data_IF_014797281790
#
_entry.id   IF_014797281790
#
_cell.length_a   1.000
_cell.length_b   1.000
_cell.length_c   1.000
_cell.angle_alpha   90.00
_cell.angle_beta   90.00
_cell.angle_gamma   90.00
#
_symmetry.space_group_name_H-M   'P 1'
#
loop_
_entity.id
_entity.type
_entity.pdbx_description
1 polymer ?
#
# COMPACT_ATOMS: atom_id res chain seq x y z
N UNK A 1 12.39 -3.91 1.22
CA UNK A 1 12.52 -3.98 -0.36
C UNK A 1 11.49 -2.88 -0.75
N UNK A 2 10.51 -2.31 -0.41
CA UNK A 2 9.74 -1.98 -1.05
C UNK A 2 9.90 -0.33 -0.82
N UNK A 3 9.59 0.75 -1.51
CA UNK A 3 9.54 1.89 -1.30
C UNK A 3 8.41 2.74 -0.95
N UNK A 4 7.19 1.79 -1.00
CA UNK A 4 5.88 2.07 -0.18
C UNK A 4 5.89 1.71 1.37
N UNK A 5 6.65 1.05 1.71
CA UNK A 5 6.54 0.67 3.25
C UNK A 5 7.24 1.94 4.10
N UNK A 6 7.75 2.85 3.42
CA UNK A 6 8.78 4.32 3.69
C UNK A 6 7.80 4.94 4.58
N UNK A 7 6.46 5.55 4.18
CA UNK A 7 4.99 6.28 4.88
C UNK A 7 5.02 5.51 5.94
N UNK A 8 5.05 4.26 5.87
CA UNK A 8 4.82 3.43 7.02
C UNK A 8 5.25 3.85 8.43
N UNK A 9 7.08 3.66 8.23
CA UNK A 9 7.64 3.75 9.42
C UNK A 9 7.75 5.35 9.64
N UNK A 10 7.46 6.26 8.54
CA UNK A 10 7.46 7.62 9.25
C UNK A 10 6.50 7.67 9.69
N UNK A 11 5.63 7.20 9.40
CA UNK A 11 3.76 7.73 10.11
C UNK A 11 4.23 6.86 12.01
N UNK A 12 5.12 6.11 12.05
CA UNK A 12 5.52 5.47 13.53
C UNK A 12 6.90 6.12 13.95
N UNK A 13 7.19 7.12 13.90
CA UNK A 13 8.57 7.81 14.03
C UNK A 13 9.65 7.34 14.25
N UNK A 14 10.14 6.25 13.73
CA UNK A 14 10.68 5.48 12.99
C UNK A 14 11.98 5.16 11.71
N UNK A 15 12.10 6.63 11.28
CA UNK A 15 12.71 6.75 9.84
C UNK A 15 13.96 6.20 10.16
N UNK A 16 14.91 6.53 11.15
CA UNK A 16 16.25 6.35 11.72
C UNK A 16 16.74 4.72 11.98
N UNK A 17 15.64 3.96 12.17
CA UNK A 17 15.32 2.62 11.97
C UNK A 17 15.43 1.98 10.42
N UNK A 18 15.24 2.49 9.33
CA UNK A 18 15.09 2.21 8.14
C UNK A 18 16.53 2.18 7.57
N UNK A 19 17.40 1.08 7.89
CA UNK A 19 18.53 1.27 7.65
C UNK A 19 19.20 0.69 6.12
N UNK A 20 18.20 0.27 5.40
CA UNK A 20 18.74 -0.23 4.04
C UNK A 20 17.48 0.07 2.90
N UNK A 21 17.21 0.38 1.71
CA UNK A 21 15.89 0.30 0.90
C UNK A 21 16.55 -0.36 -0.77
N UNK A 22 15.51 -1.08 -1.41
CA UNK A 22 15.56 -1.19 -2.44
C UNK A 22 15.13 -0.04 -3.27
N UNK A 23 15.45 0.18 -4.99
CA UNK A 23 14.98 1.26 -5.33
C UNK A 23 15.05 2.70 -4.65
N UNK A 24 16.60 2.57 -4.09
CA UNK A 24 16.88 3.95 -3.26
C UNK A 24 16.48 5.44 -4.25
N UNK A 25 16.75 5.59 -5.92
CA UNK A 25 16.10 6.50 -6.18
C UNK A 25 15.17 6.70 -6.50
N UNK A 26 14.26 5.93 -6.16
CA UNK A 26 12.99 6.42 -5.77
C UNK A 26 12.15 6.51 -4.05
N UNK A 27 13.02 6.73 -3.53
CA UNK A 27 13.15 7.31 -1.93
C UNK A 27 13.28 8.66 -2.30
N UNK A 28 12.24 9.27 -1.25
CA UNK A 28 12.74 11.22 -1.53
C UNK A 28 13.82 10.99 -0.37
N UNK A 29 14.96 12.11 -0.35
CA UNK A 29 15.99 11.82 0.70
C UNK A 29 15.59 11.64 1.97
N UNK A 30 14.94 13.05 1.80
CA UNK A 30 14.37 13.49 3.48
C UNK A 30 13.62 12.78 3.97
N UNK A 31 13.41 11.25 3.86
CA UNK A 31 12.82 10.62 4.49
C UNK A 31 13.58 9.26 5.50
N UNK A 32 14.66 9.25 4.97
CA UNK A 32 15.80 8.62 5.60
C UNK A 32 16.96 8.78 5.68
N UNK A 33 17.56 8.80 6.41
CA UNK A 33 19.23 8.85 6.83
C UNK A 33 20.04 7.84 6.29
N UNK A 34 20.39 8.64 4.96
CA UNK A 34 21.78 7.81 4.33
C UNK A 34 21.35 5.84 4.80
N UNK A 35 20.21 5.63 3.82
CA UNK A 35 20.24 4.42 3.70
C UNK A 35 21.06 3.14 2.86
N UNK A 36 21.27 2.18 2.95
CA UNK A 36 21.94 1.33 2.20
C UNK A 36 21.19 0.99 0.84
N UNK A 37 21.82 0.69 -0.08
CA UNK A 37 21.25 0.58 -1.39
C UNK A 37 21.84 -1.13 -1.69
N UNK A 38 19.84 -1.55 -1.32
CA UNK A 38 19.98 -3.24 -2.16
C UNK A 38 19.57 -3.39 -3.15
N UNK A 39 19.92 -2.47 -4.02
CA UNK A 39 19.58 -2.95 -5.66
C UNK A 39 18.29 -2.64 -6.24
N UNK A 40 17.76 -2.75 -7.39
CA UNK A 40 16.48 -2.74 -8.07
C UNK A 40 15.88 -3.85 -9.16
N UNK A 41 15.90 -2.71 -10.15
CA UNK A 41 15.04 -4.19 -11.31
C UNK A 41 16.18 -5.23 -11.56
N UNK A 42 17.68 -5.01 -11.42
CA UNK A 42 18.55 -6.37 -11.35
C UNK A 42 18.25 -6.83 -10.17
N UNK A 43 17.68 -7.10 -9.14
CA UNK A 43 17.46 -7.65 -7.79
C UNK A 43 18.02 -7.46 -6.71
N UNK A 44 18.04 -8.01 -5.72
CA UNK A 44 18.39 -7.66 -4.02
C UNK A 44 19.55 -8.14 -4.29
N UNK A 45 20.51 -7.02 -3.63
CA UNK A 45 21.73 -7.27 -3.49
C UNK A 45 21.84 -7.72 -1.78
N UNK A 46 22.43 -9.35 -1.57
CA UNK A 46 22.35 -9.46 -0.48
C UNK A 46 23.56 -9.28 0.36
N UNK A 47 24.53 -9.09 -0.41
CA UNK A 47 25.80 -8.57 0.55
C UNK A 47 25.42 -7.42 1.21
N UNK A 48 25.22 -5.90 0.34
CA UNK A 48 24.46 -4.88 1.00
C UNK A 48 23.34 -5.35 2.03
N UNK A 49 22.54 -6.17 1.94
CA UNK A 49 21.80 -6.16 2.74
C UNK A 49 22.30 -7.08 4.33
N UNK A 50 23.47 -7.78 4.11
CA UNK A 50 24.21 -8.08 5.21
C UNK A 50 24.96 -6.58 5.85
N UNK A 51 25.75 -6.24 4.87
CA UNK A 51 26.30 -4.92 5.15
C UNK A 51 25.32 -3.87 6.28
N UNK A 52 23.88 -3.80 5.98
CA UNK A 52 23.50 -2.66 6.43
C UNK A 52 22.71 -3.18 8.07
N UNK A 53 23.16 -4.49 8.45
CA UNK A 53 22.75 -4.63 9.86
C UNK A 53 21.23 -4.66 9.83
N UNK A 54 20.53 -4.97 8.90
CA UNK A 54 18.99 -4.82 9.05
C UNK A 54 19.00 -6.34 10.50
N UNK A 55 17.61 -6.12 11.02
CA UNK A 55 17.02 -7.18 11.63
C UNK A 55 16.35 -7.70 10.80
N UNK A 56 15.06 -7.54 9.80
CA UNK A 56 14.04 -7.54 8.71
C UNK A 56 14.33 -7.23 8.07
N UNK A 57 13.39 -7.51 6.51
CA UNK A 57 13.40 -7.36 5.50
C UNK A 57 11.96 -7.80 5.40
N UNK A 58 11.38 -6.36 4.92
CA UNK A 58 9.99 -6.56 4.75
C UNK A 58 10.06 -6.35 3.28
N UNK A 59 9.00 -7.51 2.13
CA UNK A 59 8.87 -7.11 1.13
C UNK A 59 7.51 -7.84 0.64
N UNK A 60 7.23 -7.72 -0.74
CA UNK A 60 6.43 -8.20 -1.63
C UNK A 60 6.11 -9.32 -1.59
N UNK A 61 4.89 -10.39 -1.39
CA UNK A 61 4.88 -11.90 -1.93
C UNK A 61 5.06 -12.51 -3.26
N UNK A 62 5.55 -11.16 -4.00
CA UNK A 62 5.60 -11.68 -5.60
C UNK A 62 6.92 -12.15 -5.98
N UNK A 63 6.93 -12.78 -7.23
CA UNK A 63 7.76 -13.39 -7.75
C UNK A 63 8.85 -14.30 -7.06
N UNK A 64 10.20 -14.42 -7.12
CA UNK A 64 10.96 -15.15 -6.35
C UNK A 64 11.10 -15.41 -4.57
N UNK A 65 10.50 -16.57 -4.79
CA UNK A 65 10.09 -16.23 -3.04
C UNK A 65 11.57 -15.87 -2.32
N UNK A 66 11.60 -14.82 -1.19
CA UNK A 66 12.01 -14.43 -0.40
C UNK A 66 12.79 -15.31 0.77
N UNK A 67 12.39 -16.48 0.61
CA UNK A 67 12.36 -17.69 1.42
C UNK A 67 14.26 -17.72 1.68
N UNK A 68 14.33 -18.04 -0.22
CA UNK A 68 15.96 -18.26 -0.50
C UNK A 68 16.79 -16.90 0.26
N UNK A 69 16.32 -15.86 0.33
CA UNK A 69 17.32 -14.60 0.83
C UNK A 69 17.32 -14.83 2.56
N UNK A 70 16.33 -15.35 3.19
CA UNK A 70 16.06 -15.51 4.68
C UNK A 70 17.50 -16.81 4.75
N UNK A 71 17.04 -17.95 3.82
CA UNK A 71 18.32 -19.06 4.19
C UNK A 71 19.18 -18.75 4.44
N UNK A 72 20.04 -17.71 2.94
CA UNK A 72 21.02 -17.04 2.59
C UNK A 72 22.04 -16.47 3.70
N UNK A 73 20.97 -15.56 3.76
CA UNK A 73 21.29 -14.31 4.79
C UNK A 73 21.70 -14.44 6.00
N UNK A 74 20.43 -14.88 6.78
CA UNK A 74 20.06 -15.59 8.29
C UNK A 74 19.04 -14.29 8.87
N UNK A 75 18.86 -13.43 7.85
CA UNK A 75 17.77 -12.30 7.98
C UNK A 75 16.55 -12.87 7.65
N UNK A 76 15.53 -12.35 8.35
CA UNK A 76 13.72 -12.93 8.68
C UNK A 76 13.54 -12.44 7.29
N UNK A 77 12.76 -13.04 6.52
CA UNK A 77 12.04 -11.90 5.51
C UNK A 77 10.73 -12.20 5.55
N UNK A 78 9.75 -10.73 6.05
CA UNK A 78 8.13 -10.05 6.03
C UNK A 78 7.73 -10.33 4.81
N UNK A 79 7.09 -11.13 4.66
CA UNK A 79 5.61 -10.80 3.51
C UNK A 79 5.19 -9.18 3.60
N UNK A 80 5.15 -8.44 2.98
CA UNK A 80 3.61 -7.42 3.28
C UNK A 80 3.21 -7.71 2.21
N UNK A 81 1.49 -7.71 2.34
CA UNK A 81 0.52 -7.69 1.34
C UNK A 81 -0.70 -6.51 1.62
N UNK A 82 -0.19 -5.22 2.13
CA UNK A 82 -0.94 -4.42 1.77
C UNK A 82 -1.66 -3.87 1.02
N UNK A 83 -1.10 -4.26 -0.46
CA UNK A 83 -1.57 -3.46 -1.56
C UNK A 83 -2.83 -4.19 -2.21
N UNK A 84 -2.98 -5.82 -1.18
CA UNK A 84 -4.01 -6.69 -1.20
C UNK A 84 -5.41 -6.51 -1.11
N UNK A 85 -5.28 -5.20 -0.10
CA UNK A 85 -6.40 -4.88 1.42
C UNK A 85 -7.48 -4.02 0.05
N UNK A 86 -8.77 -4.22 -0.15
CA UNK A 86 -9.32 -3.79 -0.52
C UNK A 86 -10.27 -2.70 0.45
N UNK A 87 -10.44 -2.94 1.35
CA UNK A 87 -10.71 -1.71 2.44
C UNK A 87 -9.04 -0.62 2.62
N UNK A 88 -10.16 0.49 2.47
CA UNK A 88 -9.19 1.77 3.07
C UNK A 88 -8.40 1.71 4.22
N UNK A 89 -9.15 1.47 5.20
CA UNK A 89 -8.60 1.58 6.45
C UNK A 89 -8.36 0.62 6.80
N UNK A 90 -8.40 -1.07 6.37
CA UNK A 90 -7.29 -2.15 6.20
C UNK A 90 -5.99 -2.10 5.65
N UNK A 91 -5.92 -1.39 3.95
CA UNK A 91 -4.59 -0.66 3.90
C UNK A 91 -3.79 0.12 5.23
N UNK A 92 -4.25 1.02 5.70
CA UNK A 92 -3.87 1.93 6.75
C UNK A 92 -3.53 1.30 8.06
N UNK A 93 -4.25 0.38 8.24
CA UNK A 93 -4.04 -0.84 9.64
C UNK A 93 -2.54 -1.65 9.79
N UNK A 94 -1.80 -1.44 8.40
CA UNK A 94 -0.68 -1.82 8.14
C UNK A 94 0.64 -0.77 8.96
N UNK A 95 -0.06 -0.01 9.19
CA UNK A 95 0.79 0.99 9.80
C UNK A 95 0.99 0.57 11.53
N UNK A 96 0.27 -0.44 11.97
CA UNK A 96 0.73 -1.31 13.17
C UNK A 96 1.69 -2.59 13.10
N UNK A 97 1.98 -2.96 11.94
CA UNK A 97 2.70 -3.92 11.86
C UNK A 97 4.09 -3.07 12.04
N UNK A 98 4.39 -1.98 11.54
CA UNK A 98 6.08 -1.04 11.39
C UNK A 98 5.36 -1.02 13.21
N UNK A 99 4.63 -0.28 13.79
CA UNK A 99 4.59 -0.07 15.18
C UNK A 99 5.15 -1.25 16.06
N UNK A 100 4.52 -2.52 15.68
CA UNK A 100 5.19 -3.75 16.50
C UNK A 100 6.68 -3.92 16.30
N UNK A 101 6.91 -3.96 14.38
CA UNK A 101 8.65 -3.96 14.43
C UNK A 101 9.59 -3.07 14.96
N UNK A 102 9.10 -2.12 15.04
CA UNK A 102 10.16 -0.75 15.40
C UNK A 102 9.58 -0.44 17.18
N UNK A 103 9.18 -0.97 17.70
CA UNK A 103 8.45 -0.55 19.23
C UNK A 103 7.92 0.36 19.18
N UNK A 104 7.60 0.90 18.18
CA UNK A 104 6.84 2.19 18.71
C UNK A 104 4.79 1.79 18.29
N UNK A 105 4.32 1.19 19.40
CA UNK A 105 3.09 0.89 18.90
C UNK A 105 1.76 1.78 19.10
N UNK A 106 2.36 2.86 20.18
CA UNK A 106 1.22 3.65 20.58
C UNK A 106 1.74 5.28 19.47
N UNK A 107 2.52 4.79 18.88
CA UNK A 107 2.55 5.98 17.53
C UNK A 107 1.84 5.50 16.27
N UNK A 108 2.02 4.17 16.31
CA UNK A 108 1.21 3.50 15.25
C UNK A 108 -0.43 3.88 15.32
N UNK A 109 -0.59 3.28 16.82
CA UNK A 109 -1.85 3.31 16.53
C UNK A 109 -2.29 4.72 17.12
N UNK A 110 -1.93 5.95 17.05
CA UNK A 110 -2.44 7.28 16.89
C UNK A 110 -2.26 7.80 15.62
N UNK A 111 -1.09 7.03 14.71
CA UNK A 111 -1.35 7.70 13.62
C UNK A 111 -2.56 6.88 12.95
N UNK A 112 -3.30 5.25 13.20
CA UNK A 112 -3.68 4.85 12.43
C UNK A 112 -5.36 5.61 12.92
N UNK A 113 -5.39 5.94 14.07
CA UNK A 113 -6.64 6.34 14.51
C UNK A 113 -7.00 7.71 13.95
N UNK A 114 -5.84 8.90 13.58
CA UNK A 114 -6.07 9.65 12.73
C UNK A 114 -6.11 9.56 11.14
N UNK A 115 -5.95 8.74 11.12
CA UNK A 115 -6.82 8.74 9.87
C UNK A 115 -8.08 7.66 9.25
N UNK A 116 -8.18 7.50 10.54
CA UNK A 116 -9.86 6.17 10.65
C UNK A 116 -10.64 7.55 10.73
N UNK A 117 -10.14 8.31 11.58
CA UNK A 117 -10.95 9.73 12.20
C UNK A 117 -11.77 10.44 10.94
N UNK A 118 -10.21 10.50 10.09
CA UNK A 118 -10.43 11.55 9.16
C UNK A 118 -10.88 11.15 7.43
N UNK A 119 -10.98 9.70 7.64
CA UNK A 119 -11.32 8.59 6.75
C UNK A 119 -12.97 8.96 6.67
N UNK A 120 -13.72 8.82 8.18
CA UNK A 120 -15.02 8.24 8.39
C UNK A 120 -15.61 9.48 8.94
N UNK A 121 -15.19 10.69 8.87
CA UNK A 121 -15.64 12.20 8.56
C UNK A 121 -15.99 12.57 7.35
N UNK A 122 -14.78 12.35 6.22
CA UNK A 122 -14.86 12.57 5.08
C UNK A 122 -15.87 11.74 4.27
N UNK A 123 -15.97 10.61 4.63
CA UNK A 123 -16.72 9.60 4.04
C UNK A 123 -18.45 10.06 4.83
N UNK A 124 -18.99 10.29 5.78
CA UNK A 124 -19.97 10.56 5.89
C UNK A 124 -20.56 11.93 5.54
N UNK A 125 -19.62 13.04 5.55
CA UNK A 125 -19.72 14.00 4.83
C UNK A 125 -20.35 13.80 3.36
N UNK A 126 -19.69 13.37 2.48
CA UNK A 126 -19.52 12.41 0.97
C UNK A 126 -21.27 11.90 0.79
N UNK A 127 -21.41 11.34 2.03
CA UNK A 127 -22.44 10.01 1.89
C UNK A 127 -23.64 11.28 2.14
N UNK A 128 -23.69 12.28 3.04
CA UNK A 128 -24.73 12.80 2.98
C UNK A 128 -24.73 13.88 1.98
N UNK A 129 -23.62 14.09 1.32
CA UNK A 129 -23.82 15.07 -0.22
C UNK A 129 -24.55 14.45 -0.99
N UNK A 130 -24.36 13.09 -1.43
CA UNK A 130 -24.67 12.29 -2.63
C UNK A 130 -26.29 11.95 -2.26
N UNK A 131 -26.46 11.90 -0.41
CA UNK A 131 -28.28 11.59 -0.15
C UNK A 131 -28.70 12.95 -0.87
N UNK A 132 -28.49 13.94 -0.97
CA UNK A 132 -29.18 15.24 -1.24
C UNK A 132 -29.06 15.41 -2.81
N UNK A 133 -28.12 15.03 -3.35
CA UNK A 133 -27.42 15.92 -4.74
C UNK A 133 -27.44 14.57 -5.82
N UNK A 134 -27.83 13.39 -5.53
CA UNK A 134 -27.27 11.94 -6.06
C UNK A 134 -26.11 11.87 -6.12
N UNK A 135 -25.99 10.91 -6.90
CA UNK A 135 -24.67 9.75 -6.45
C UNK A 135 -23.91 9.98 -7.91
N UNK A 136 -22.67 10.77 -8.38
CA UNK A 136 -22.23 10.88 -9.34
C UNK A 136 -21.65 9.66 -9.81
N UNK A 137 -21.64 9.04 -11.10
CA UNK A 137 -21.26 7.80 -11.71
C UNK A 137 -19.72 8.31 -12.21
N UNK A 138 -18.75 7.95 -11.75
CA UNK A 138 -16.78 7.66 -11.92
C UNK A 138 -17.01 6.70 -12.83
N UNK A 139 -16.07 7.30 -13.57
CA UNK A 139 -15.50 6.31 -14.67
C UNK A 139 -13.61 6.38 -14.38
N UNK A 140 -13.16 5.71 -14.28
CA UNK A 140 -11.52 5.84 -13.96
C UNK A 140 -10.76 4.67 -14.33
N UNK A 141 -9.19 4.58 -14.73
CA UNK A 141 -8.55 3.52 -15.62
C UNK A 141 -7.31 4.34 -16.11
N UNK A 142 -6.41 3.39 -17.05
CA UNK A 142 -5.36 3.69 -17.91
C UNK A 142 -5.65 3.21 -19.23
N UNK A 143 -4.88 4.21 -20.12
CA UNK A 143 -4.98 3.64 -21.04
C UNK A 143 -3.39 3.36 -21.66
N UNK A 144 -2.87 1.92 -22.02
CA UNK A 144 -1.67 1.43 -22.15
C UNK A 144 -1.73 0.90 -23.54
N UNK A 145 -1.13 1.59 -24.90
CA UNK A 145 -0.64 0.49 -26.48
C UNK A 145 -1.79 0.31 -26.74
N UNK A 146 -2.87 1.38 -27.00
CA UNK A 146 -4.94 1.06 -27.02
C UNK A 146 -5.37 -0.09 -26.42
N UNK A 147 -5.03 -0.13 -25.14
CA UNK A 147 -5.76 -0.71 -24.34
C UNK A 147 -6.38 0.02 -23.24
N UNK A 148 -7.62 -0.57 -22.79
CA UNK A 148 -8.09 0.38 -21.76
C UNK A 148 -7.76 -0.76 -20.42
N UNK A 149 -7.45 -0.17 -19.39
CA UNK A 149 -7.70 -0.99 -18.39
C UNK A 149 -8.26 -0.45 -17.10
N UNK A 150 -9.09 -0.78 -16.20
CA UNK A 150 -9.84 -0.43 -15.24
C UNK A 150 -9.72 -1.00 -13.99
N UNK A 151 -9.83 -0.56 -12.62
CA UNK A 151 -9.76 -1.08 -11.18
C UNK A 151 -11.23 -2.02 -11.60
N UNK A 152 -10.55 -3.35 -10.42
CA UNK A 152 -11.67 -4.45 -10.38
C UNK A 152 -12.98 -3.40 -9.19
N UNK A 153 -13.89 -3.98 -9.94
CA UNK A 153 -15.37 -3.46 -9.48
C UNK A 153 -15.28 -4.00 -7.66
N UNK A 154 -14.79 -4.44 -7.49
CA UNK A 154 -14.66 -4.94 -5.85
C UNK A 154 -12.90 -4.97 -5.27
N UNK A 155 -12.48 -3.84 -5.56
CA UNK A 155 -11.19 -3.63 -5.38
C UNK A 155 -11.34 -2.66 -4.35
N UNK A 156 -10.04 -1.93 -3.80
CA UNK A 156 -9.37 -0.19 -3.28
C UNK A 156 -10.58 0.16 -4.00
N UNK A 157 -10.28 0.99 -5.47
CA UNK A 157 -10.71 1.93 -5.69
C UNK A 157 -12.09 2.42 -6.20
N UNK A 158 -12.42 1.02 -6.40
CA UNK A 158 -14.33 1.04 -6.43
C UNK A 158 -14.80 1.62 -4.77
N UNK A 159 -14.03 0.61 -3.51
CA UNK A 159 -14.66 0.89 -2.22
C UNK A 159 -14.42 2.44 -1.68
N UNK A 160 -13.47 3.37 -2.56
CA UNK A 160 -12.84 4.42 -2.13
C UNK A 160 -14.05 5.28 -2.75
N UNK A 161 -14.52 5.25 -4.37
CA UNK A 161 -15.49 5.50 -5.10
C UNK A 161 -17.17 5.77 -4.33
N UNK A 162 -17.43 4.53 -3.46
CA UNK A 162 -18.70 4.14 -2.92
C UNK A 162 -18.62 4.88 -1.15
N UNK A 163 -17.23 5.25 -0.79
CA UNK A 163 -17.18 5.45 0.20
C UNK A 163 -17.38 6.88 0.20
N UNK A 164 -16.84 8.02 -1.24
CA UNK A 164 -16.85 8.96 -1.75
C UNK A 164 -18.67 9.19 -2.08
N UNK A 165 -19.19 8.67 -2.00
CA UNK A 165 -20.65 9.09 -2.17
C UNK A 165 -21.01 8.77 -3.69
N UNK A 166 -19.70 8.43 -4.79
CA UNK A 166 -20.11 7.94 -5.77
C UNK A 166 -20.34 6.67 -6.35
N UNK A 167 -20.76 6.36 -7.58
CA UNK A 167 -20.97 4.86 -8.28
C UNK A 167 -20.36 4.60 -9.03
N UNK A 168 -19.34 2.94 -8.64
CA UNK A 168 -18.61 2.78 -10.23
C UNK A 168 -18.67 2.43 -11.00
N UNK A 169 -18.34 2.92 -12.19
CA UNK A 169 -18.98 2.83 -13.30
C UNK A 169 -18.88 0.99 -13.82
N UNK A 170 -17.73 0.55 -13.56
CA UNK A 170 -17.73 -1.46 -13.67
C UNK A 170 -17.95 -1.68 -12.48
N UNK A 171 -19.10 -0.98 -11.85
CA UNK A 171 -19.35 -1.83 -10.50
C UNK A 171 -19.89 -3.47 -11.07
N UNK A 172 -19.49 -4.62 -9.99
CA UNK A 172 -20.02 -6.05 -10.57
C UNK A 172 -21.45 -5.57 -11.27
N UNK A 173 -22.66 -5.53 -10.47
CA UNK A 173 -24.26 -4.96 -10.87
C UNK A 173 -24.16 -4.87 -11.69
N UNK A 174 -23.29 -3.18 -12.09
CA UNK A 174 -24.04 -2.83 -13.19
C UNK A 174 -23.13 -3.46 -14.59
N UNK A 175 -21.82 -3.90 -14.34
CA UNK A 175 -21.23 -4.37 -15.27
C UNK A 175 -22.29 -5.63 -15.80
N UNK A 176 -22.47 -6.63 -15.09
CA UNK A 176 -23.33 -7.53 -15.54
C UNK A 176 -24.78 -6.93 -16.03
N UNK A 177 -25.52 -5.94 -15.75
CA UNK A 177 -26.19 -5.56 -16.14
C UNK A 177 -26.07 -4.66 -17.75
N UNK A 178 -24.95 -4.46 -18.14
CA UNK A 178 -24.54 -3.97 -19.35
C UNK A 178 -23.67 -5.03 -20.31
N UNK A 179 -24.13 -6.53 -19.90
CA UNK A 179 -23.41 -7.51 -20.71
C UNK A 179 -22.23 -7.75 -20.56
N UNK A 180 -21.31 -6.59 -19.91
CA UNK A 180 -19.82 -6.63 -19.67
C UNK A 180 -19.28 -7.85 -19.20
N UNK A 181 -18.25 -8.53 -19.71
CA UNK A 181 -17.74 -10.03 -19.30
C UNK A 181 -16.53 -8.98 -18.59
N UNK A 182 -16.22 -9.89 -17.02
CA UNK A 182 -14.90 -9.55 -15.97
C UNK A 182 -13.56 -10.03 -17.29
N UNK A 183 -13.14 -8.82 -17.58
CA UNK A 183 -12.10 -9.18 -18.17
C UNK A 183 -11.15 -8.89 -17.42
N UNK A 184 -10.35 -9.88 -16.55
CA UNK A 184 -9.10 -9.75 -15.38
C UNK A 184 -7.59 -9.11 -16.22
#
# INVERSE_FOLDING_TARGET
WSTTHVPFVRAVEAADQWVASGYLSRVEPDLVANPVNLGGDAGLDEEMLLISGADVLTSYPFGDPMTGVAQRTGIPVMAMAEYAEAHPLGRAEFVKVFGWLTGHRKEADAAFHRVESAYLEAKATAMSAAQKEGSPIVFTGSSKGGKWTAPAGDGLVARLIADAGGEYAFDPKRAEALGLNRVW
#
